data_IF_390358129159
#
_entry.id   IF_390358129159
#
_cell.length_a   1.000
_cell.length_b   1.000
_cell.length_c   1.000
_cell.angle_alpha   90.00
_cell.angle_beta   90.00
_cell.angle_gamma   90.00
#
_symmetry.space_group_name_H-M   'P 1'
#
loop_
_entity.id
_entity.type
_entity.pdbx_description
1 polymer ?
#
# COMPACT_ATOMS: atom_id res chain seq x y z
N UNK A 1 16.07 -11.55 32.78
CA UNK A 1 15.51 -10.69 31.16
C UNK A 1 14.40 -11.51 31.17
N UNK A 2 13.29 -11.07 31.15
CA UNK A 2 12.14 -11.57 30.29
C UNK A 2 11.84 -11.74 29.20
N UNK A 3 11.78 -12.66 28.38
CA UNK A 3 11.87 -12.74 26.93
C UNK A 3 10.51 -12.46 26.53
N UNK A 4 10.67 -11.07 25.96
CA UNK A 4 9.07 -11.11 25.33
C UNK A 4 8.83 -11.68 24.04
N UNK A 5 7.81 -12.34 23.97
CA UNK A 5 7.03 -13.31 23.08
C UNK A 5 6.05 -12.81 22.04
N UNK A 6 6.23 -12.76 20.92
CA UNK A 6 5.24 -12.40 20.17
C UNK A 6 4.66 -13.71 19.16
N UNK A 7 3.36 -13.55 18.69
CA UNK A 7 2.46 -14.72 18.06
C UNK A 7 2.87 -14.24 16.83
N UNK A 8 2.74 -13.26 16.08
CA UNK A 8 3.01 -13.03 14.66
C UNK A 8 3.80 -12.23 14.83
N UNK A 9 4.55 -11.96 13.73
CA UNK A 9 5.47 -11.15 13.29
C UNK A 9 5.14 -10.55 11.97
N UNK A 10 5.08 -9.14 11.83
CA UNK A 10 4.54 -8.71 10.24
C UNK A 10 5.64 -7.60 9.99
N UNK A 11 6.57 -8.20 8.79
CA UNK A 11 6.77 -7.59 7.98
C UNK A 11 6.60 -6.72 6.76
N UNK A 12 6.99 -5.47 7.29
CA UNK A 12 6.47 -3.89 6.20
C UNK A 12 5.11 -3.84 7.28
N UNK A 13 5.13 -2.25 7.50
CA UNK A 13 3.92 -1.53 7.92
C UNK A 13 3.38 -0.66 6.94
N UNK A 14 3.07 -1.27 5.90
CA UNK A 14 2.35 -1.03 4.60
C UNK A 14 1.02 -1.04 4.86
N UNK A 15 0.45 -0.84 3.40
CA UNK A 15 -1.41 -0.29 3.64
C UNK A 15 -1.63 -2.13 4.11
N UNK A 16 -1.28 -3.26 3.67
CA UNK A 16 -1.43 -4.68 3.80
C UNK A 16 -0.95 -5.27 5.47
N UNK A 17 0.30 -4.64 5.36
CA UNK A 17 0.80 -5.22 6.87
C UNK A 17 -0.22 -4.15 8.13
N UNK A 18 -0.44 -3.40 7.96
CA UNK A 18 -1.15 -2.20 8.81
C UNK A 18 -2.99 -2.64 9.24
N UNK A 19 -3.45 -3.27 7.81
CA UNK A 19 -4.57 -4.10 7.63
C UNK A 19 -4.42 -5.33 8.64
N UNK A 20 -3.23 -6.30 8.27
CA UNK A 20 -3.23 -7.30 9.21
C UNK A 20 -3.21 -7.18 10.44
N UNK A 21 -1.95 -6.28 11.12
CA UNK A 21 -1.95 -5.79 12.22
C UNK A 21 -3.17 -5.50 13.21
N UNK A 22 -3.94 -4.76 12.51
CA UNK A 22 -5.34 -4.30 13.57
C UNK A 22 -6.34 -5.66 13.40
N UNK A 23 -6.54 -6.52 12.14
CA UNK A 23 -6.97 -7.42 12.84
C UNK A 23 -6.71 -8.52 13.29
N UNK A 24 -5.42 -8.90 13.38
CA UNK A 24 -4.65 -9.85 14.59
C UNK A 24 -4.49 -8.98 15.72
N UNK A 25 -4.70 -7.91 16.24
CA UNK A 25 -4.44 -7.33 17.59
C UNK A 25 -5.57 -7.19 18.05
N UNK A 26 -6.77 -7.45 17.42
CA UNK A 26 -8.13 -7.54 17.81
C UNK A 26 -8.30 -8.29 19.17
N UNK A 27 -7.27 -9.44 19.07
CA UNK A 27 -7.49 -9.99 20.43
C UNK A 27 -6.69 -9.68 20.91
N UNK A 28 -6.74 -9.10 22.49
CA UNK A 28 -5.79 -8.96 23.27
C UNK A 28 -4.87 -9.78 24.06
N UNK A 29 -5.08 -10.92 23.88
CA UNK A 29 -4.53 -12.66 23.83
C UNK A 29 -3.17 -12.19 23.10
N UNK A 30 -3.42 -12.20 21.52
CA UNK A 30 -2.64 -12.49 20.60
C UNK A 30 -1.59 -10.98 20.17
N UNK A 31 -0.33 -11.16 20.66
CA UNK A 31 0.94 -10.17 20.06
C UNK A 31 1.49 -10.53 19.03
N UNK A 32 1.28 -8.99 18.25
CA UNK A 32 1.47 -8.87 16.87
C UNK A 32 2.83 -8.21 16.82
N UNK A 33 3.99 -8.27 16.51
CA UNK A 33 5.31 -7.38 16.06
C UNK A 33 5.39 -6.52 14.89
N UNK A 34 5.73 -5.48 14.39
CA UNK A 34 5.53 -5.60 12.79
C UNK A 34 6.86 -4.67 13.23
N UNK A 35 7.77 -5.06 12.08
CA UNK A 35 8.72 -4.51 11.44
C UNK A 35 8.79 -3.74 9.93
N UNK A 36 8.85 -2.31 10.13
CA UNK A 36 9.19 -1.10 9.09
C UNK A 36 10.19 -0.98 9.44
N UNK A 37 10.74 -0.63 7.71
CA UNK A 37 12.11 -0.26 7.61
C UNK A 37 11.89 1.41 7.51
N UNK A 38 10.89 1.71 7.44
CA UNK A 38 10.68 3.26 7.66
C UNK A 38 10.19 3.89 8.49
N UNK A 39 10.40 5.30 8.79
CA UNK A 39 10.15 6.13 9.60
C UNK A 39 8.76 6.04 10.46
N UNK A 40 8.03 6.08 11.82
CA UNK A 40 6.92 6.46 11.68
C UNK A 40 6.17 7.54 10.97
N UNK A 41 5.08 8.20 10.46
CA UNK A 41 4.35 8.91 9.97
C UNK A 41 3.68 10.13 11.22
N UNK A 42 4.92 10.54 11.69
CA UNK A 42 4.75 11.62 12.52
C UNK A 42 3.56 12.54 12.22
N UNK A 43 2.87 13.19 13.57
CA UNK A 43 1.73 13.81 13.15
C UNK A 43 1.93 15.24 12.58
N UNK A 44 3.65 15.85 12.84
CA UNK A 44 3.82 16.94 12.33
C UNK A 44 4.53 17.02 10.75
N UNK A 45 4.37 15.43 10.70
CA UNK A 45 4.75 15.34 9.02
C UNK A 45 3.87 15.85 7.56
N UNK A 46 4.29 17.43 7.70
CA UNK A 46 3.52 18.01 6.52
C UNK A 46 3.51 17.33 5.25
N UNK A 47 4.10 17.00 5.12
CA UNK A 47 4.76 16.45 3.63
C UNK A 47 3.95 14.84 3.20
N UNK A 48 3.47 14.24 4.53
CA UNK A 48 2.68 13.17 4.84
C UNK A 48 1.45 13.68 4.64
N UNK A 49 0.72 15.06 5.11
CA UNK A 49 -0.36 14.78 6.16
C UNK A 49 -1.18 15.82 5.52
N UNK A 50 -0.50 16.83 4.26
CA UNK A 50 -0.67 17.99 3.81
C UNK A 50 -1.15 17.54 2.01
N UNK A 51 -1.90 17.15 2.04
CA UNK A 51 -2.18 16.92 0.20
C UNK A 51 -1.66 17.83 -0.47
N UNK A 52 -1.07 19.17 -0.47
CA UNK A 52 -0.34 19.55 -1.10
C UNK A 52 0.83 19.46 -1.83
N UNK A 53 1.42 18.72 -0.16
CA UNK A 53 2.45 18.03 -0.17
C UNK A 53 3.14 16.84 -0.73
N UNK A 54 2.11 16.46 -1.89
CA UNK A 54 2.13 14.65 -1.98
C UNK A 54 3.80 14.46 -3.19
N UNK A 55 4.25 15.83 -3.88
CA UNK A 55 5.01 15.48 -4.92
C UNK A 55 6.36 15.27 -3.74
N UNK A 56 6.44 15.68 -2.94
CA UNK A 56 7.82 15.93 -1.75
C UNK A 56 8.22 14.44 -1.45
N UNK A 57 7.00 13.56 -0.83
CA UNK A 57 7.73 12.01 -0.23
C UNK A 57 8.28 11.35 -1.43
N UNK A 58 8.06 11.39 -2.88
CA UNK A 58 8.02 10.44 -3.87
C UNK A 58 9.29 10.82 -4.63
N UNK A 59 10.44 10.38 -4.69
CA UNK A 59 11.72 10.38 -5.17
C UNK A 59 12.66 10.68 -4.09
N UNK A 60 11.83 11.32 -2.60
CA UNK A 60 13.19 11.86 -1.37
C UNK A 60 13.49 10.39 -0.95
N UNK A 61 14.44 9.84 -0.27
CA UNK A 61 15.03 8.66 0.15
C UNK A 61 14.74 8.83 1.14
N UNK A 62 14.07 9.63 2.31
CA UNK A 62 13.56 9.51 3.33
C UNK A 62 11.69 8.71 3.33
N UNK A 63 11.26 8.98 2.62
CA UNK A 63 10.04 8.69 2.80
C UNK A 63 9.73 7.18 1.65
N UNK A 64 10.78 7.86 0.35
CA UNK A 64 10.94 6.51 -0.86
C UNK A 64 12.04 5.69 -0.92
N UNK A 65 12.04 4.32 -1.27
CA UNK A 65 12.88 2.87 -1.52
C UNK A 65 13.70 3.56 -3.03
N UNK A 66 12.94 4.52 -3.84
CA UNK A 66 13.65 5.44 -5.15
C UNK A 66 13.86 3.73 -6.27
N UNK A 67 12.89 3.10 -5.69
CA UNK A 67 13.30 1.58 -6.81
C UNK A 67 13.26 1.94 -8.33
N UNK A 68 14.06 1.50 -9.42
CA UNK A 68 14.43 1.47 -10.93
C UNK A 68 14.12 0.12 -10.81
N UNK A 69 13.69 -0.11 -12.72
CA UNK A 69 13.36 -1.33 -13.40
C UNK A 69 14.82 -1.35 -14.10
N UNK A 70 15.19 -2.76 -14.04
CA UNK A 70 16.32 -2.85 -15.47
C UNK A 70 16.24 -1.84 -16.58
N UNK A 71 16.84 -1.93 -17.15
CA UNK A 71 16.83 -1.08 -18.54
C UNK A 71 15.77 -1.81 -19.55
N UNK A 72 15.12 -0.92 -19.97
CA UNK A 72 13.83 -2.00 -21.04
C UNK A 72 13.77 -1.79 -22.42
N UNK A 73 14.38 -2.56 -22.73
CA UNK A 73 14.74 -2.50 -23.98
C UNK A 73 13.58 -1.99 -25.03
N UNK A 74 12.40 -2.24 -25.08
CA UNK A 74 11.64 -2.03 -26.05
C UNK A 74 11.09 -0.01 -25.62
N UNK A 75 12.19 0.17 -24.51
CA UNK A 75 11.73 1.34 -24.37
C UNK A 75 12.64 2.53 -24.26
N UNK A 76 13.59 2.04 -25.20
CA UNK A 76 15.02 2.68 -25.86
C UNK A 76 15.74 2.72 -24.09
N UNK A 77 15.81 1.35 -23.59
CA UNK A 77 16.70 1.08 -22.32
C UNK A 77 16.64 2.00 -21.49
N UNK A 78 15.67 2.64 -21.18
CA UNK A 78 15.34 3.92 -20.13
C UNK A 78 15.21 2.71 -19.28
N UNK A 79 15.50 3.03 -17.66
CA UNK A 79 15.03 2.64 -16.32
C UNK A 79 13.67 3.70 -16.07
N UNK A 80 12.63 2.80 -15.54
CA UNK A 80 11.49 3.32 -15.26
C UNK A 80 11.49 3.73 -13.57
N UNK A 81 11.34 4.78 -12.97
CA UNK A 81 11.55 5.07 -11.61
C UNK A 81 9.83 4.28 -11.13
N UNK A 82 10.61 3.36 -9.95
CA UNK A 82 8.99 2.59 -8.95
C UNK A 82 9.26 3.25 -7.62
N UNK A 83 8.04 4.51 -7.49
CA UNK A 83 8.30 5.16 -5.84
C UNK A 83 7.36 4.16 -5.37
N UNK A 84 8.00 3.58 -4.18
CA UNK A 84 7.32 3.14 -2.85
C UNK A 84 7.66 3.38 -1.56
N UNK A 85 6.60 3.35 -0.42
CA UNK A 85 6.42 4.20 0.29
C UNK A 85 7.98 3.72 1.51
N UNK A 86 8.38 4.25 1.82
CA UNK A 86 9.67 3.77 3.16
C UNK A 86 9.08 4.79 4.18
N UNK A 87 8.05 4.24 4.89
CA UNK A 87 7.25 5.03 6.10
C UNK A 87 6.43 3.95 6.44
N UNK A 88 5.80 4.17 7.80
CA UNK A 88 4.94 3.93 8.26
C UNK A 88 3.48 3.82 7.52
N UNK A 89 2.59 3.20 7.21
CA UNK A 89 1.35 3.08 6.58
C UNK A 89 1.89 2.58 4.52
N UNK A 90 3.54 2.68 4.85
CA UNK A 90 4.15 2.72 3.08
C UNK A 90 3.73 3.43 1.86
N UNK A 91 3.23 2.74 0.93
CA UNK A 91 2.65 3.84 -0.47
C UNK A 91 1.24 4.33 -0.62
N UNK A 92 1.04 3.99 0.64
CA UNK A 92 -0.35 4.84 0.92
C UNK A 92 -0.79 5.78 1.85
N UNK A 93 0.68 6.21 2.10
CA UNK A 93 1.23 7.23 3.04
C UNK A 93 2.04 8.21 1.91
N UNK A 94 2.46 7.82 0.66
CA UNK A 94 3.04 8.78 -0.19
C UNK A 94 2.04 8.58 -1.53
N UNK A 95 1.46 8.14 -1.63
CA UNK A 95 0.44 8.01 -3.16
C UNK A 95 -0.20 9.34 -3.32
N UNK A 96 -0.95 9.55 -4.47
CA UNK A 96 -1.13 10.50 -5.52
C UNK A 96 -2.65 11.01 -4.51
N UNK A 97 -3.31 10.58 -4.20
CA UNK A 97 -4.91 10.31 -3.60
C UNK A 97 -5.93 10.27 -4.62
N UNK A 98 -5.26 9.54 -5.25
CA UNK A 98 -6.85 9.55 -6.76
C UNK A 98 -7.67 7.96 -6.22
N UNK A 99 -8.21 8.71 -5.55
CA UNK A 99 -9.96 7.32 -5.15
C UNK A 99 -10.46 7.44 -5.99
N UNK A 100 -10.73 7.19 -7.32
CA UNK A 100 -12.03 6.58 -8.39
C UNK A 100 -12.25 4.84 -7.96
N UNK A 101 -13.28 4.74 -8.39
CA UNK A 101 -13.59 3.76 -8.60
C UNK A 101 -13.14 2.89 -10.59
N UNK A 102 -13.25 1.86 -10.45
CA UNK A 102 -12.87 0.97 -12.09
C UNK A 102 -14.31 1.76 -12.29
N UNK A 103 -13.60 1.65 -13.90
CA UNK A 103 -15.05 1.98 -14.62
C UNK A 103 -16.49 0.84 -15.04
N UNK A 104 -16.93 0.80 -14.49
CA UNK A 104 -18.46 -0.47 -14.38
C UNK A 104 -17.92 -1.27 -16.01
N UNK A 105 -17.96 -0.51 -17.06
CA UNK A 105 -17.74 -1.38 -18.19
C UNK A 105 -16.12 -2.29 -18.24
N UNK A 106 -15.41 -2.03 -17.27
CA UNK A 106 -14.53 -2.87 -17.59
C UNK A 106 -14.89 -4.64 -16.63
N UNK A 107 -15.70 -4.39 -15.29
CA UNK A 107 -16.42 -5.18 -14.39
C UNK A 107 -17.43 -5.90 -15.47
N UNK A 108 -17.60 -5.62 -15.94
CA UNK A 108 -18.95 -6.16 -17.21
C UNK A 108 -17.78 -6.95 -18.24
N UNK A 109 -17.05 -6.68 -18.78
CA UNK A 109 -16.24 -7.47 -19.87
C UNK A 109 -15.44 -8.32 -19.03
N UNK A 110 -15.35 -8.45 -17.57
CA UNK A 110 -14.31 -9.30 -17.06
C UNK A 110 -15.42 -10.84 -16.60
N UNK A 111 -16.87 -9.78 -16.04
CA UNK A 111 -18.07 -11.42 -15.81
C UNK A 111 -18.29 -12.17 -17.04
N UNK A 112 -17.70 -11.43 -18.26
CA UNK A 112 -18.33 -12.37 -19.88
C UNK A 112 -17.62 -13.63 -19.48
N UNK A 113 -16.04 -13.65 -19.04
CA UNK A 113 -15.30 -15.05 -19.27
C UNK A 113 -15.94 -15.65 -18.19
N UNK A 114 -15.56 -16.69 -18.79
CA UNK A 114 -16.24 -18.21 -17.77
C UNK A 114 -15.59 -18.12 -17.11
N UNK A 115 -16.20 -18.67 -15.96
CA UNK A 115 -16.05 -18.37 -14.10
C UNK A 115 -15.99 -17.15 -13.08
N UNK A 116 -16.27 -15.95 -14.28
CA UNK A 116 -16.31 -14.87 -13.61
C UNK A 116 -17.50 -14.13 -13.45
N UNK A 117 -18.62 -14.54 -13.65
CA UNK A 117 -20.23 -14.14 -13.50
C UNK A 117 -20.23 -13.18 -12.79
N UNK A 118 -19.63 -13.44 -11.17
CA UNK A 118 -19.64 -12.50 -10.19
C UNK A 118 -19.03 -11.82 -9.92
N UNK A 119 -18.02 -10.91 -11.10
CA UNK A 119 -17.06 -10.28 -11.44
C UNK A 119 -18.09 -8.85 -12.61
N UNK A 120 -19.28 -8.82 -12.64
CA UNK A 120 -19.71 -7.84 -12.96
C UNK A 120 -19.86 -6.28 -11.70
N UNK A 121 -20.14 -4.90 -12.00
CA UNK A 121 -19.53 -3.99 -11.37
C UNK A 121 -20.71 -4.26 -9.71
N UNK A 122 -21.80 -4.52 -10.35
CA UNK A 122 -22.97 -4.80 -9.24
C UNK A 122 -22.55 -5.98 -8.03
N UNK A 123 -22.18 -7.06 -8.06
CA UNK A 123 -21.19 -7.42 -7.30
C UNK A 123 -20.19 -7.61 -6.73
N UNK A 124 -19.46 -6.59 -7.31
CA UNK A 124 -18.17 -6.35 -7.00
C UNK A 124 -18.40 -4.73 -6.05
N UNK A 125 -19.67 -3.80 -6.34
CA UNK A 125 -19.42 -2.39 -5.89
C UNK A 125 -19.78 -2.71 -4.23
N UNK A 126 -20.75 -3.36 -3.27
CA UNK A 126 -20.82 -3.52 -1.75
C UNK A 126 -19.03 -3.19 -1.54
N UNK A 127 -18.28 -4.12 -2.12
CA UNK A 127 -17.10 -3.92 -1.59
C UNK A 127 -16.18 -2.75 -1.56
N UNK A 128 -16.26 -2.02 -2.34
CA UNK A 128 -16.29 -0.85 -2.88
C UNK A 128 -16.79 0.43 -1.78
N UNK A 129 -17.18 -0.20 -0.42
CA UNK A 129 -18.11 0.96 0.27
C UNK A 129 -17.21 0.84 1.66
#
# INVERSE_FOLDING_TARGET
>A
MSKTHYDTIIIGGGSAGCALANRLSADPSHKVLVLEAGRPDYIWDIFIHMPAGLTFPIGNKYYDWCYESEPEPFMNNRRVFHGRGKVLGGSSSINGMIFPRGNPMDYERWAADSGMENWDYAHCLPYFK
#
